data_IF_753924761207
#
_entry.id   IF_753924761207
#
_cell.length_a   1.000
_cell.length_b   1.000
_cell.length_c   1.000
_cell.angle_alpha   90.00
_cell.angle_beta   90.00
_cell.angle_gamma   90.00
#
_symmetry.space_group_name_H-M   'P 1'
#
loop_
_entity.id
_entity.type
_entity.pdbx_description
1 polymer ?
#
# COMPACT_ATOMS: atom_id res chain seq x y z
N UNK A 1 1.09 -23.77 0.04
CA UNK A 1 1.10 -22.31 0.17
C UNK A 1 0.04 -21.85 0.11
N UNK A 2 -0.95 -21.12 0.96
CA UNK A 2 -2.27 -20.75 0.80
C UNK A 2 -2.29 -19.21 0.23
N UNK A 3 -2.81 -18.92 -0.36
CA UNK A 3 -3.17 -17.92 -0.82
C UNK A 3 -3.62 -17.00 0.21
N UNK A 4 -2.66 -15.62 0.19
CA UNK A 4 -2.79 -14.73 1.19
C UNK A 4 -4.02 -14.07 0.55
N UNK A 5 -4.87 -13.48 1.90
CA UNK A 5 -6.24 -13.16 1.78
C UNK A 5 -5.69 -11.51 1.01
N UNK A 6 -6.61 -11.11 0.51
CA UNK A 6 -6.23 -9.59 -0.43
C UNK A 6 -7.23 -8.95 -0.20
N UNK A 7 -7.78 -7.62 -0.28
CA UNK A 7 -8.33 -6.42 -0.39
C UNK A 7 -8.30 -5.31 -1.37
N UNK A 8 -9.10 -5.53 -1.99
CA UNK A 8 -9.40 -4.56 -3.78
C UNK A 8 -10.15 -3.18 -2.77
N UNK A 9 -9.82 -2.19 -3.51
CA UNK A 9 -10.60 -0.80 -2.77
C UNK A 9 -10.72 -0.08 -4.70
N UNK A 10 -11.54 0.48 -5.05
CA UNK A 10 -11.46 1.48 -5.61
C UNK A 10 -10.54 3.06 -5.12
N UNK A 11 -10.45 3.92 -5.73
CA UNK A 11 -9.59 5.01 -5.04
C UNK A 11 -10.56 6.20 -5.43
N UNK A 12 -10.79 6.90 -4.91
CA UNK A 12 -11.64 8.40 -5.13
C UNK A 12 -11.43 9.15 -5.86
N UNK A 13 -10.21 9.39 -6.22
CA UNK A 13 -9.65 9.94 -8.12
C UNK A 13 -8.63 9.09 -8.50
N UNK A 14 -8.26 8.76 -9.85
CA UNK A 14 -7.26 8.56 -10.62
C UNK A 14 -6.02 9.02 -9.27
N UNK A 15 -4.95 7.86 -8.91
CA UNK A 15 -3.81 7.66 -8.89
C UNK A 15 -2.80 7.44 -10.10
N UNK A 16 -1.75 8.45 -10.30
CA UNK A 16 -0.98 8.19 -11.16
C UNK A 16 0.23 7.85 -11.23
N UNK A 17 0.34 6.64 -11.50
CA UNK A 17 1.92 5.42 -11.72
C UNK A 17 1.54 5.50 -13.12
N UNK A 18 3.24 5.95 -13.46
CA UNK A 18 4.12 5.49 -14.60
C UNK A 18 3.22 6.18 -15.91
N UNK A 19 2.33 7.36 -15.48
CA UNK A 19 1.60 7.99 -16.32
C UNK A 19 0.28 7.57 -16.50
N UNK A 20 0.30 6.84 -16.10
CA UNK A 20 -1.25 5.48 -16.41
C UNK A 20 -2.43 6.44 -14.98
N UNK A 21 -3.62 6.29 -15.15
CA UNK A 21 -4.71 6.90 -14.45
C UNK A 21 -5.01 5.10 -13.91
N UNK A 22 -4.88 4.69 -12.34
CA UNK A 22 -4.90 3.95 -11.24
C UNK A 22 -6.19 4.18 -10.63
N UNK A 23 -7.19 3.61 -11.09
CA UNK A 23 -8.57 3.72 -10.12
C UNK A 23 -8.58 2.51 -9.44
N UNK A 24 -7.96 1.58 -9.35
CA UNK A 24 -8.20 0.69 -8.47
C UNK A 24 -6.52 -0.19 -7.65
N UNK A 25 -6.91 -0.29 -6.49
CA UNK A 25 -5.82 -0.82 -5.80
C UNK A 25 -6.10 -2.54 -4.98
N UNK A 26 -4.83 -3.06 -4.73
CA UNK A 26 -5.24 -4.53 -4.28
C UNK A 26 -4.39 -4.58 -2.77
N UNK A 27 -4.34 -4.92 -2.01
CA UNK A 27 -3.31 -5.37 -0.91
C UNK A 27 -4.04 -6.17 -0.17
N UNK A 28 -2.81 -7.10 0.17
CA UNK A 28 -2.68 -8.06 1.07
C UNK A 28 -2.47 -8.01 2.57
N UNK A 29 -2.47 -8.76 3.76
CA UNK A 29 -2.33 -8.71 5.07
C UNK A 29 -1.01 -8.50 5.23
N UNK A 30 -0.39 -7.28 5.34
CA UNK A 30 1.29 -7.32 6.45
C UNK A 30 1.11 -7.83 7.51
N UNK A 31 2.47 -8.87 7.58
CA UNK A 31 2.65 -9.68 7.78
C UNK A 31 4.08 -9.00 8.65
N UNK A 32 4.53 -10.04 10.21
CA UNK A 32 5.58 -9.14 10.87
C UNK A 32 7.29 -8.92 9.95
N UNK A 33 7.47 -9.65 8.56
CA UNK A 33 8.11 -9.48 7.96
C UNK A 33 8.11 -7.85 7.03
N UNK A 34 7.32 -7.72 6.78
CA UNK A 34 6.64 -6.53 6.03
C UNK A 34 7.05 -5.63 6.81
N UNK A 35 7.02 -5.58 8.23
CA UNK A 35 6.75 -4.62 8.93
C UNK A 35 8.08 -4.03 9.46
N UNK A 36 9.18 -4.88 9.60
CA UNK A 36 10.45 -5.02 9.90
C UNK A 36 11.34 -4.25 8.73
N UNK A 37 11.04 -4.80 7.35
CA UNK A 37 11.53 -4.66 6.14
C UNK A 37 11.32 -2.82 5.79
N UNK A 38 10.28 -2.48 6.46
CA UNK A 38 9.73 -1.42 6.07
C UNK A 38 10.35 0.07 7.26
N UNK A 39 10.69 -0.70 8.42
CA UNK A 39 11.07 0.19 9.52
C UNK A 39 12.58 0.49 9.25
N UNK A 40 13.21 -0.53 8.33
CA UNK A 40 14.82 -0.53 7.86
C UNK A 40 14.78 0.55 7.06
N UNK A 41 13.49 0.83 5.66
CA UNK A 41 13.25 1.82 4.53
C UNK A 41 13.29 2.85 5.41
N UNK A 42 12.15 2.63 6.65
CA UNK A 42 11.57 4.12 7.26
C UNK A 42 12.73 5.11 7.23
N UNK A 43 13.32 6.48 7.41
CA UNK A 43 13.59 7.27 7.80
C UNK A 43 12.96 8.19 8.99
N UNK A 44 12.59 7.64 9.73
CA UNK A 44 11.06 8.92 10.52
C UNK A 44 11.81 10.13 10.55
N UNK A 45 12.55 10.45 10.51
CA UNK A 45 13.60 11.75 11.19
C UNK A 45 13.07 12.88 10.12
N UNK A 46 12.64 12.43 8.58
CA UNK A 46 12.58 13.08 7.74
C UNK A 46 11.42 13.38 7.25
N UNK A 47 10.16 12.20 7.70
CA UNK A 47 8.49 12.17 7.31
C UNK A 47 7.76 11.40 7.92
N UNK A 48 6.97 12.21 8.46
CA UNK A 48 6.06 11.32 10.14
C UNK A 48 5.47 9.99 8.94
N UNK A 49 5.08 9.88 7.79
CA UNK A 49 4.21 9.15 7.20
C UNK A 49 5.57 7.79 6.62
N UNK A 50 6.71 8.05 6.80
CA UNK A 50 7.36 6.74 5.87
C UNK A 50 7.53 5.53 6.07
N UNK A 51 7.44 5.14 8.01
CA UNK A 51 6.98 4.11 7.65
C UNK A 51 5.68 3.22 7.12
N UNK A 52 4.61 3.87 7.11
CA UNK A 52 3.48 3.74 6.71
C UNK A 52 3.86 3.31 5.26
N UNK A 53 3.96 4.53 4.46
CA UNK A 53 4.20 4.20 2.99
C UNK A 53 5.83 3.17 2.76
N UNK A 54 6.56 3.09 2.98
CA UNK A 54 7.29 1.71 3.24
C UNK A 54 6.24 0.72 3.24
N UNK A 55 5.70 0.77 4.75
CA UNK A 55 4.86 -0.56 4.56
C UNK A 55 4.01 -1.46 3.40
N UNK A 56 3.33 -0.22 3.27
CA UNK A 56 2.27 0.04 1.75
C UNK A 56 3.16 -0.69 0.80
N UNK A 57 4.41 -0.13 0.34
CA UNK A 57 5.10 -0.24 -1.06
C UNK A 57 5.37 -2.27 -0.93
N UNK A 58 5.59 -2.78 0.70
CA UNK A 58 5.69 -4.36 0.54
C UNK A 58 4.48 -5.08 0.74
N UNK A 59 3.30 -4.46 0.86
CA UNK A 59 1.76 -5.04 0.76
C UNK A 59 0.63 -4.66 -0.35
N UNK A 60 1.41 -4.16 -0.78
CA UNK A 60 0.60 -3.39 -2.00
C UNK A 60 0.81 -4.44 -3.51
N UNK A 61 0.19 -5.39 -3.25
CA UNK A 61 0.03 -6.37 -4.10
C UNK A 61 -0.01 -5.73 -5.71
N UNK A 62 -1.45 -5.13 -6.28
CA UNK A 62 -1.47 -4.48 -7.25
C UNK A 62 -1.94 -2.92 -6.92
N UNK A 63 -2.15 -2.32 -8.53
CA UNK A 63 -2.60 -0.81 -8.73
C UNK A 63 -3.05 -0.65 -9.96
N UNK A 64 -3.87 -0.98 -10.22
CA UNK A 64 -4.87 -1.34 -12.01
C UNK A 64 -3.94 -2.13 -12.35
N UNK A 65 -3.24 -2.24 -13.67
CA UNK A 65 -2.52 -3.16 -14.45
C UNK A 65 -0.89 -3.23 -13.72
N UNK A 66 -0.48 -2.32 -12.62
CA UNK A 66 0.81 -2.71 -12.17
C UNK A 66 0.99 -3.53 -10.95
N UNK A 67 1.74 -4.67 -11.08
CA UNK A 67 2.35 -5.47 -9.78
C UNK A 67 3.13 -5.10 -8.61
N UNK A 68 3.88 -4.18 -9.13
CA UNK A 68 5.20 -4.06 -8.38
C UNK A 68 6.33 -4.38 -8.91
N UNK A 69 7.45 -3.93 -8.16
CA UNK A 69 7.87 -3.49 -7.18
C UNK A 69 6.97 -2.08 -6.77
N UNK A 70 6.85 -1.88 -5.56
CA UNK A 70 5.94 -0.17 -5.54
C UNK A 70 7.32 0.42 -4.54
N UNK A 71 7.41 1.97 -5.11
CA UNK A 71 8.68 2.57 -4.55
C UNK A 71 7.78 3.76 -3.47
N UNK A 72 8.59 3.90 -2.44
CA UNK A 72 8.17 5.44 -1.69
C UNK A 72 7.55 6.47 -2.35
N UNK A 73 8.49 6.65 -3.55
CA UNK A 73 8.44 7.95 -4.54
C UNK A 73 6.99 7.67 -5.67
N UNK A 74 6.75 6.75 -5.74
CA UNK A 74 4.98 6.98 -6.24
C UNK A 74 4.09 7.05 -5.60
N UNK A 75 4.00 7.28 -4.23
CA UNK A 75 3.00 7.71 -3.24
C UNK A 75 2.89 9.00 -3.34
N UNK A 76 3.97 9.50 -3.55
CA UNK A 76 4.11 11.43 -3.49
C UNK A 76 3.15 12.05 -4.46
N UNK A 77 2.43 11.41 -5.45
CA UNK A 77 1.74 12.08 -6.10
C UNK A 77 0.24 11.57 -5.68
N UNK A 78 -0.09 11.12 -4.86
CA UNK A 78 -1.26 10.85 -3.95
C UNK A 78 -1.39 11.69 -2.88
N UNK A 79 -3.05 12.34 -3.47
CA UNK A 79 -3.45 13.22 -2.44
C UNK A 79 -4.26 12.71 -1.13
N UNK A 80 -4.48 12.82 -0.40
CA UNK A 80 -5.10 12.79 1.53
C UNK A 80 -6.30 11.45 1.35
N UNK A 81 -7.26 11.97 0.18
CA UNK A 81 -8.40 10.94 -0.14
C UNK A 81 -8.12 9.78 -0.10
N UNK A 82 -7.00 9.55 -1.51
CA UNK A 82 -6.31 8.55 -2.08
C UNK A 82 -5.74 7.39 -0.75
N UNK A 83 -4.59 8.38 0.05
CA UNK A 83 -4.22 7.66 0.85
C UNK A 83 -4.74 7.51 2.17
N UNK A 84 -5.55 7.74 2.72
CA UNK A 84 -6.89 7.04 3.65
C UNK A 84 -7.68 5.89 2.80
N UNK A 85 -7.74 5.70 1.83
CA UNK A 85 -8.10 4.20 0.99
C UNK A 85 -7.21 3.32 1.28
N UNK A 86 -6.01 4.00 0.93
CA UNK A 86 -4.53 3.12 1.25
C UNK A 86 -4.66 2.15 2.62
N UNK A 87 -4.48 3.19 3.38
CA UNK A 87 -4.63 2.64 4.78
C UNK A 87 -5.58 1.87 5.76
N UNK A 88 -6.51 2.31 4.75
CA UNK A 88 -8.28 1.61 4.85
C UNK A 88 -7.93 0.41 4.59
N UNK A 89 -7.71 0.07 3.47
CA UNK A 89 -7.52 -1.43 2.62
C UNK A 89 -6.45 -2.20 3.56
N UNK A 90 -5.37 -1.75 4.20
CA UNK A 90 -3.76 -2.96 4.86
C UNK A 90 -4.52 -2.59 5.99
N UNK A 91 -5.30 -2.49 6.83
CA UNK A 91 -6.47 -2.17 7.89
C UNK A 91 -6.93 -3.86 7.87
N UNK A 92 -7.85 -3.26 7.05
CA UNK A 92 -8.89 -4.43 6.57
C UNK A 92 -8.48 -5.68 6.02
N UNK A 93 -7.53 -5.78 5.13
CA UNK A 93 -6.35 -6.60 4.71
C UNK A 93 -5.67 -7.66 5.83
N UNK A 94 -5.23 -6.76 7.50
CA UNK A 94 -5.37 -7.50 8.69
C UNK A 94 -6.09 -8.19 9.10
N UNK A 95 -7.50 -7.66 9.47
CA UNK A 95 -8.76 -8.03 10.23
C UNK A 95 -8.75 -9.38 9.53
N UNK A 96 -9.01 -9.79 7.90
CA UNK A 96 -9.01 -10.49 7.27
C UNK A 96 -7.86 -12.20 7.63
N UNK A 97 -7.16 -11.58 7.94
CA UNK A 97 -5.74 -12.57 8.45
C UNK A 97 -6.39 -12.84 9.38
N UNK A 98 -7.25 -12.56 10.67
CA UNK A 98 -7.38 -12.89 12.25
C UNK A 98 -8.69 -13.81 12.17
N UNK A 99 -9.22 -13.72 11.04
CA UNK A 99 -10.51 -14.25 10.69
C UNK A 99 -10.69 -16.17 10.34
#
# INVERSE_FOLDING_TARGET
>A
MATPLTVIKKLPKPWKLGGKDVTEIEVREPLLGDSLEAEKEASPSLQPTAFQVALACQVLVRAGDDTGPFAPAQFKSLNGKQWAVIREAMNEAEKLGEA
#
